data_IF_856525068911
#
_entry.id   IF_856525068911
#
_cell.length_a   1.000
_cell.length_b   1.000
_cell.length_c   1.000
_cell.angle_alpha   90.00
_cell.angle_beta   90.00
_cell.angle_gamma   90.00
#
_symmetry.space_group_name_H-M   'P 1'
#
loop_
_entity.id
_entity.type
_entity.pdbx_description
1 polymer ?
#
# COMPACT_ATOMS: atom_id res chain seq x y z
N UNK A 1 8.74 -6.96 -29.94
CA UNK A 1 10.10 -6.44 -28.94
C UNK A 1 8.95 -5.51 -27.86
N UNK A 2 8.82 -6.69 -26.40
CA UNK A 2 8.02 -6.07 -25.81
C UNK A 2 9.13 -5.44 -24.70
N UNK A 3 9.03 -3.97 -24.77
CA UNK A 3 9.98 -3.24 -23.57
C UNK A 3 9.14 -3.41 -22.37
N UNK A 4 10.03 -4.27 -21.53
CA UNK A 4 9.77 -4.74 -20.11
C UNK A 4 9.73 -3.46 -19.58
N UNK A 5 9.19 -2.18 -19.49
CA UNK A 5 9.47 -1.01 -18.92
C UNK A 5 8.25 -1.47 -17.11
N UNK A 6 9.02 -1.39 -16.76
CA UNK A 6 8.35 -1.52 -15.14
C UNK A 6 7.42 0.06 -14.92
N UNK A 7 6.24 -0.55 -14.38
CA UNK A 7 4.95 0.26 -14.76
C UNK A 7 5.41 1.54 -13.98
N UNK A 8 6.48 1.51 -12.67
CA UNK A 8 6.59 2.81 -11.65
C UNK A 8 6.92 4.01 -12.64
N UNK A 9 7.85 3.71 -13.88
CA UNK A 9 8.47 4.79 -14.78
C UNK A 9 7.70 5.66 -15.45
N UNK A 10 6.98 5.16 -16.05
CA UNK A 10 5.47 6.01 -16.87
C UNK A 10 5.07 6.67 -15.77
N UNK A 11 4.56 6.34 -14.97
CA UNK A 11 3.72 6.59 -13.67
C UNK A 11 4.47 8.05 -13.09
N UNK A 12 5.61 7.66 -13.00
CA UNK A 12 6.51 8.91 -12.32
C UNK A 12 6.59 9.92 -13.23
N UNK A 13 6.74 9.56 -14.62
CA UNK A 13 7.11 10.62 -15.79
C UNK A 13 6.09 11.45 -15.95
N UNK A 14 4.56 10.33 -16.36
CA UNK A 14 3.43 11.14 -16.20
C UNK A 14 3.22 12.11 -15.01
N UNK A 15 3.53 12.12 -13.59
CA UNK A 15 3.24 12.93 -12.23
C UNK A 15 4.00 14.20 -12.72
N UNK A 16 5.40 14.06 -13.57
CA UNK A 16 6.26 14.93 -13.43
C UNK A 16 5.88 15.92 -14.63
N UNK A 17 5.47 15.16 -15.82
CA UNK A 17 4.33 16.11 -17.22
C UNK A 17 3.72 16.72 -16.65
N UNK A 18 2.71 16.33 -15.72
CA UNK A 18 1.51 17.11 -15.08
C UNK A 18 1.36 17.96 -14.29
N UNK A 19 2.68 17.65 -13.56
CA UNK A 19 3.07 18.94 -12.73
C UNK A 19 3.91 20.35 -13.22
N UNK A 20 4.41 19.95 -14.34
CA UNK A 20 5.16 20.97 -15.32
C UNK A 20 3.64 21.61 -15.92
N UNK A 21 3.33 21.04 -16.42
CA UNK A 21 2.20 21.36 -16.99
C UNK A 21 1.14 22.12 -16.47
N UNK A 22 0.93 22.07 -15.23
CA UNK A 22 0.16 23.38 -14.18
C UNK A 22 1.21 24.05 -13.99
N UNK A 23 2.53 23.82 -13.67
CA UNK A 23 3.47 25.07 -13.44
C UNK A 23 3.58 26.05 -14.61
N UNK A 24 3.71 26.08 -15.56
CA UNK A 24 3.56 26.23 -16.85
C UNK A 24 2.31 27.22 -17.03
N UNK A 25 1.04 26.81 -16.90
CA UNK A 25 -0.53 27.16 -17.22
C UNK A 25 -1.32 28.03 -15.97
N UNK A 26 -0.40 28.11 -14.65
CA UNK A 26 -0.70 28.41 -13.35
C UNK A 26 -2.00 29.37 -13.26
N UNK A 27 -1.47 30.57 -14.01
CA UNK A 27 -2.41 31.76 -14.39
C UNK A 27 -3.69 31.09 -15.19
N UNK A 28 -3.80 30.39 -15.63
CA UNK A 28 -4.91 30.04 -16.63
C UNK A 28 -5.98 29.33 -15.42
N UNK A 29 -5.26 28.64 -14.48
CA UNK A 29 -6.58 28.52 -13.56
C UNK A 29 -7.01 29.63 -12.45
N UNK A 30 -8.71 29.54 -12.55
CA UNK A 30 -9.63 29.76 -11.93
C UNK A 30 -9.56 29.57 -10.80
N UNK A 31 -9.37 28.03 -10.22
CA UNK A 31 -9.59 27.96 -8.83
C UNK A 31 -8.53 26.92 -8.60
N UNK A 32 -8.75 26.49 -7.28
CA UNK A 32 -7.42 25.49 -7.21
C UNK A 32 -8.33 25.07 -5.43
N UNK A 33 -7.84 23.65 -5.13
CA UNK A 33 -8.40 23.15 -4.60
C UNK A 33 -6.87 22.34 -3.53
N UNK A 34 -7.48 23.03 -2.38
CA UNK A 34 -5.81 22.65 -1.44
C UNK A 34 -5.99 21.38 -0.55
N UNK A 35 -5.57 20.18 -0.91
CA UNK A 35 -5.67 18.88 -0.34
C UNK A 35 -5.33 18.61 1.35
N UNK A 36 -4.82 19.93 1.53
CA UNK A 36 -4.32 20.16 3.02
C UNK A 36 -5.43 20.26 4.06
N UNK A 37 -6.12 21.99 3.47
CA UNK A 37 -7.32 22.16 3.85
C UNK A 37 -9.03 21.28 3.03
N UNK A 38 -8.87 20.86 2.43
CA UNK A 38 -10.03 19.83 1.97
C UNK A 38 -11.02 20.40 1.24
N UNK A 39 -10.59 22.15 0.60
CA UNK A 39 -11.84 23.16 -0.01
C UNK A 39 -10.88 23.50 -0.92
N UNK A 40 -11.55 24.26 -1.71
CA UNK A 40 -11.40 25.58 -2.39
C UNK A 40 -10.56 26.55 -1.88
N UNK A 41 -9.67 27.17 -2.71
CA UNK A 41 -8.81 28.70 -1.85
C UNK A 41 -9.85 29.43 -2.44
N UNK A 42 -10.12 30.51 -1.74
CA UNK A 42 -10.79 31.48 -1.66
C UNK A 42 -9.81 32.57 -2.62
N UNK A 43 -10.84 33.37 -3.23
CA UNK A 43 -9.30 34.55 -4.40
C UNK A 43 -8.74 33.91 -4.83
N UNK A 44 -8.42 32.68 -5.37
CA UNK A 44 -7.28 32.28 -6.00
C UNK A 44 -7.18 32.44 -7.75
N UNK A 45 -8.49 33.31 -8.20
CA UNK A 45 -8.17 33.98 -9.31
C UNK A 45 -7.83 35.12 -9.38
N UNK A 46 -7.99 36.18 -7.88
CA UNK A 46 -7.49 37.30 -8.46
C UNK A 46 -5.80 36.87 -7.43
N UNK A 47 -5.50 36.29 -7.36
CA UNK A 47 -3.97 35.68 -6.90
C UNK A 47 -2.81 36.23 -7.78
N UNK A 48 -1.94 37.24 -7.99
CA UNK A 48 -0.31 36.82 -8.83
C UNK A 48 0.02 35.73 -8.85
N UNK A 49 0.73 36.10 -9.78
CA UNK A 49 1.62 34.60 -10.58
C UNK A 49 2.21 33.81 -8.98
N UNK A 50 3.14 34.78 -8.68
CA UNK A 50 4.01 34.41 -7.48
C UNK A 50 2.82 33.87 -6.17
N UNK A 51 1.74 34.66 -6.02
CA UNK A 51 0.57 33.69 -4.76
C UNK A 51 0.35 32.06 -5.67
N UNK A 52 -0.50 32.02 -6.52
CA UNK A 52 -0.63 30.81 -7.35
C UNK A 52 0.53 29.90 -7.38
N UNK A 53 1.76 30.23 -7.74
CA UNK A 53 3.12 29.27 -7.91
C UNK A 53 3.58 28.38 -6.14
N UNK A 54 3.70 30.05 -5.22
CA UNK A 54 3.57 29.12 -3.90
C UNK A 54 2.42 28.12 -3.44
N UNK A 55 0.72 28.46 -3.48
CA UNK A 55 0.01 27.54 -3.47
C UNK A 55 0.49 26.26 -4.26
N UNK A 56 0.52 26.08 -5.71
CA UNK A 56 1.13 25.05 -6.36
C UNK A 56 2.29 24.19 -5.47
N UNK A 57 3.56 24.94 -5.37
CA UNK A 57 4.69 24.59 -4.66
C UNK A 57 3.97 23.78 -3.09
N UNK A 58 2.98 24.42 -2.30
CA UNK A 58 2.63 24.02 -1.17
C UNK A 58 2.02 22.72 -1.10
N UNK A 59 1.43 22.39 -2.59
CA UNK A 59 0.31 21.15 -2.44
C UNK A 59 1.01 20.05 -2.97
N UNK A 60 2.16 20.42 -3.69
CA UNK A 60 3.05 19.61 -4.77
C UNK A 60 4.85 18.63 -2.80
N UNK A 61 4.42 19.61 -2.26
CA UNK A 61 5.12 19.51 -0.85
C UNK A 61 4.24 18.39 -0.09
N UNK A 62 3.10 19.07 0.28
CA UNK A 62 2.39 18.07 0.94
C UNK A 62 1.80 16.76 0.46
N UNK A 63 1.71 16.50 -0.96
CA UNK A 63 1.78 15.83 -1.44
C UNK A 63 2.83 14.91 -1.67
N UNK A 64 4.36 15.01 -1.80
CA UNK A 64 5.50 14.70 -1.40
C UNK A 64 5.52 13.89 -0.68
N UNK A 65 5.36 15.09 0.79
CA UNK A 65 5.36 14.30 1.87
C UNK A 65 4.24 13.39 2.55
N UNK A 66 3.23 13.52 2.20
CA UNK A 66 2.48 12.15 2.39
C UNK A 66 2.97 10.64 1.89
N UNK A 67 3.19 11.02 0.90
CA UNK A 67 3.80 9.63 -0.22
C UNK A 67 5.11 9.21 0.91
N UNK A 68 5.96 9.90 1.31
CA UNK A 68 6.91 10.19 1.79
C UNK A 68 6.81 9.30 3.45
N UNK A 69 6.21 9.64 3.79
CA UNK A 69 5.09 9.29 5.56
C UNK A 69 5.48 7.61 5.25
N UNK A 70 4.43 7.46 3.85
CA UNK A 70 3.93 6.04 3.59
C UNK A 70 5.18 5.20 3.15
N UNK A 71 6.14 5.70 2.47
CA UNK A 71 7.62 5.20 2.32
C UNK A 71 7.83 4.99 3.38
N UNK A 72 8.05 5.89 4.25
CA UNK A 72 9.34 5.31 5.69
C UNK A 72 8.16 4.26 6.06
N UNK A 73 7.12 4.27 6.75
CA UNK A 73 6.33 3.53 7.03
C UNK A 73 6.61 2.03 6.62
N UNK A 74 6.29 1.97 5.11
CA UNK A 74 6.66 0.81 4.59
C UNK A 74 8.06 0.09 4.75
N UNK A 75 9.28 0.95 4.64
CA UNK A 75 10.39 0.50 4.71
C UNK A 75 10.62 -0.39 5.93
N UNK A 76 10.17 0.74 7.18
CA UNK A 76 9.66 0.30 8.62
C UNK A 76 9.67 -1.01 8.71
N UNK A 77 8.40 -1.00 8.30
CA UNK A 77 7.66 -2.25 8.59
C UNK A 77 8.11 -3.80 7.98
N UNK A 78 8.76 -3.68 6.72
CA UNK A 78 9.31 -4.40 5.31
C UNK A 78 10.95 -5.05 6.61
N UNK A 79 11.36 -4.21 7.05
CA UNK A 79 12.51 -4.55 7.60
C UNK A 79 12.69 -5.15 9.18
N UNK A 80 11.44 -4.57 9.92
CA UNK A 80 10.97 -5.47 10.62
C UNK A 80 10.68 -7.08 10.64
N UNK A 81 9.95 -7.25 9.24
CA UNK A 81 9.65 -8.64 9.02
C UNK A 81 10.44 -9.45 8.37
N UNK A 82 11.78 -8.78 7.69
CA UNK A 82 13.19 -9.46 7.07
C UNK A 82 13.53 -9.49 8.42
N UNK A 83 13.91 -9.02 9.60
CA UNK A 83 14.65 -9.39 10.52
C UNK A 83 13.64 -10.30 11.41
N UNK A 84 12.70 -10.15 11.46
CA UNK A 84 11.53 -11.59 11.84
C UNK A 84 11.49 -13.36 10.95
N UNK A 85 12.00 -12.94 9.62
CA UNK A 85 12.07 -13.88 9.03
C UNK A 85 13.48 -14.42 8.94
N UNK A 86 14.13 -13.73 9.01
CA UNK A 86 16.12 -14.10 9.05
C UNK A 86 16.08 -15.16 10.17
N UNK A 87 15.31 -14.59 11.63
CA UNK A 87 14.90 -15.44 12.78
C UNK A 87 14.35 -16.81 12.93
N UNK A 88 14.05 -16.75 11.59
CA UNK A 88 12.77 -17.81 11.45
C UNK A 88 11.64 -17.58 12.52
N UNK A 89 11.37 -16.23 12.78
CA UNK A 89 10.33 -16.19 13.82
C UNK A 89 8.63 -16.73 13.48
N UNK A 90 8.82 -17.12 12.15
CA UNK A 90 7.47 -17.30 11.18
C UNK A 90 7.23 -18.94 11.36
N UNK A 91 8.36 -19.84 12.30
CA UNK A 91 8.87 -21.50 12.20
C UNK A 91 7.16 -21.44 13.21
N UNK A 92 6.89 -20.56 14.33
CA UNK A 92 5.94 -20.53 15.19
C UNK A 92 4.87 -20.89 14.59
N UNK A 93 4.18 -19.98 13.45
CA UNK A 93 2.94 -20.21 12.72
C UNK A 93 3.16 -21.45 12.30
N UNK A 94 4.38 -21.38 11.19
CA UNK A 94 3.92 -23.19 10.82
C UNK A 94 3.96 -24.36 11.78
N UNK A 95 4.26 -24.01 12.98
CA UNK A 95 3.86 -25.26 14.23
C UNK A 95 2.57 -25.47 14.31
N UNK A 96 1.78 -24.27 13.70
CA UNK A 96 0.39 -24.17 14.45
C UNK A 96 0.09 -25.13 12.94
N UNK A 97 0.52 -25.33 11.67
CA UNK A 97 -0.21 -25.81 10.66
C UNK A 97 0.05 -27.33 10.51
N UNK A 98 -0.32 -27.91 11.71
CA UNK A 98 -0.50 -29.59 12.07
C UNK A 98 -1.69 -30.46 11.27
N UNK A 99 -2.52 -29.40 10.60
CA UNK A 99 -4.01 -30.58 10.04
C UNK A 99 -3.81 -30.75 8.30
N UNK A 100 -3.73 -32.08 7.69
CA UNK A 100 -3.90 -32.56 6.54
C UNK A 100 -5.31 -32.27 5.84
N UNK A 101 -6.49 -31.73 6.81
CA UNK A 101 -7.95 -31.39 6.17
C UNK A 101 -8.13 -30.41 5.75
N UNK A 102 -8.05 -30.57 4.10
CA UNK A 102 -8.29 -28.86 3.65
C UNK A 102 -8.94 -27.72 3.81
N UNK A 103 -10.31 -28.37 4.52
CA UNK A 103 -11.30 -26.85 4.78
C UNK A 103 -10.55 -26.38 6.45
N UNK A 104 -9.97 -27.28 6.61
CA UNK A 104 -9.83 -26.96 8.41
C UNK A 104 -8.40 -25.96 8.10
N UNK A 105 -7.49 -26.34 7.26
CA UNK A 105 -6.52 -25.73 6.99
C UNK A 105 -6.88 -24.37 6.24
N UNK A 106 -7.59 -24.54 5.64
CA UNK A 106 -8.21 -22.94 4.78
C UNK A 106 -8.69 -22.22 5.83
N UNK A 107 -9.83 -22.84 6.73
CA UNK A 107 -10.18 -21.43 8.21
C UNK A 107 -9.00 -20.99 8.60
N UNK A 108 -7.63 -22.01 9.30
CA UNK A 108 -6.84 -21.72 9.80
C UNK A 108 -5.99 -20.53 8.81
N UNK A 109 -5.58 -20.55 7.63
CA UNK A 109 -4.73 -19.55 7.00
C UNK A 109 -5.72 -18.31 7.29
N UNK A 110 -7.42 -18.70 6.95
CA UNK A 110 -7.87 -17.28 6.82
C UNK A 110 -7.70 -16.33 7.74
N UNK A 111 -7.91 -17.08 8.90
CA UNK A 111 -7.69 -16.46 10.61
C UNK A 111 -6.52 -15.62 11.00
N UNK A 112 -5.29 -16.80 9.99
CA UNK A 112 -4.13 -16.45 10.85
C UNK A 112 -3.84 -14.92 9.28
N UNK A 113 -4.20 -15.09 8.29
CA UNK A 113 -4.23 -13.76 7.40
C UNK A 113 -4.79 -12.47 7.73
N UNK A 114 -5.94 -12.54 8.73
CA UNK A 114 -6.59 -11.76 9.32
C UNK A 114 -6.31 -10.70 10.55
N UNK A 115 -5.49 -11.58 10.84
CA UNK A 115 -4.90 -11.40 11.99
C UNK A 115 -3.42 -11.10 12.42
N UNK A 116 -2.50 -11.49 11.57
CA UNK A 116 -1.55 -11.17 10.65
C UNK A 116 -1.86 -9.71 10.52
N UNK A 117 -2.74 -9.78 9.50
CA UNK A 117 -2.62 -8.25 8.46
C UNK A 117 -3.02 -7.18 9.50
N UNK A 118 -3.59 -7.31 10.20
CA UNK A 118 -4.74 -6.34 11.67
C UNK A 118 -3.21 -5.65 12.23
N UNK A 119 -2.20 -6.13 12.27
CA UNK A 119 -0.60 -6.51 13.20
C UNK A 119 0.31 -5.46 12.45
N UNK A 120 0.77 -6.44 11.32
CA UNK A 120 1.46 -6.17 10.64
C UNK A 120 1.40 -4.61 9.62
N UNK A 121 0.45 -5.16 8.60
CA UNK A 121 -0.07 -5.01 7.22
C UNK A 121 -0.59 -5.96 6.00
N UNK A 122 -1.12 -5.88 5.25
CA UNK A 122 -1.97 -7.07 4.72
C UNK A 122 -0.86 -7.34 3.48
N UNK A 123 -0.41 -6.48 2.63
CA UNK A 123 0.42 -6.89 2.09
C UNK A 123 1.62 -8.50 2.09
N UNK A 124 2.31 -7.63 3.72
CA UNK A 124 3.41 -8.18 4.24
C UNK A 124 2.76 -9.59 4.77
N UNK A 125 1.57 -9.67 5.54
CA UNK A 125 0.99 -11.04 5.96
C UNK A 125 0.63 -11.63 4.79
N UNK A 126 0.54 -11.03 3.67
CA UNK A 126 -0.14 -12.41 2.37
C UNK A 126 1.41 -13.12 1.94
N UNK A 127 1.99 -12.04 1.72
CA UNK A 127 3.55 -12.63 1.09
C UNK A 127 3.80 -13.84 2.02
N UNK A 128 4.28 -12.89 3.46
CA UNK A 128 4.69 -14.48 4.29
C UNK A 128 3.55 -15.70 4.03
N UNK A 129 2.16 -15.23 4.46
CA UNK A 129 1.37 -16.63 4.16
C UNK A 129 1.68 -17.18 2.94
N UNK A 130 1.45 -17.12 1.70
CA UNK A 130 1.61 -17.10 0.85
C UNK A 130 3.16 -18.45 0.79
N UNK A 131 4.03 -17.66 0.84
CA UNK A 131 5.14 -18.45 1.25
C UNK A 131 5.07 -19.81 2.01
N UNK A 132 4.73 -19.62 3.14
CA UNK A 132 4.29 -20.72 3.99
C UNK A 132 3.58 -21.50 3.35
N UNK A 133 2.20 -21.66 2.82
CA UNK A 133 1.37 -22.25 2.13
C UNK A 133 2.10 -22.85 0.73
N UNK A 134 2.99 -22.56 -0.11
CA UNK A 134 3.36 -22.62 -0.89
C UNK A 134 4.77 -24.16 -0.27
N UNK A 135 5.05 -24.36 0.77
CA UNK A 135 5.54 -25.42 1.97
C UNK A 135 4.73 -26.58 1.80
N UNK A 136 3.29 -26.15 2.23
CA UNK A 136 2.90 -26.98 3.05
C UNK A 136 1.31 -27.81 2.08
N UNK A 137 1.57 -27.00 0.99
CA UNK A 137 0.64 -27.27 0.14
C UNK A 137 0.88 -27.71 -1.43
N UNK A 138 1.09 -28.69 -1.95
CA UNK A 138 2.13 -29.00 -3.38
C UNK A 138 0.98 -28.97 -4.41
N UNK A 139 -0.59 -29.13 -4.69
CA UNK A 139 -1.31 -28.91 -5.52
C UNK A 139 -1.70 -27.85 -5.90
N UNK A 140 -1.47 -27.42 -7.34
CA UNK A 140 -1.01 -26.38 -7.83
C UNK A 140 -2.94 -25.38 -7.45
N UNK A 141 -3.84 -26.23 -7.88
CA UNK A 141 -5.31 -25.34 -7.61
C UNK A 141 -5.56 -25.39 -6.77
N UNK A 142 -5.09 -26.10 -5.52
CA UNK A 142 -5.90 -25.70 -4.24
C UNK A 142 -4.61 -24.67 -3.42
N UNK A 143 -3.67 -24.34 -4.14
CA UNK A 143 -2.73 -23.39 -3.83
C UNK A 143 -3.59 -21.92 -4.17
N UNK A 144 -3.95 -21.89 -5.53
CA UNK A 144 -4.51 -20.80 -5.67
C UNK A 144 -5.96 -20.20 -4.95
N UNK A 145 -6.76 -21.13 -4.82
CA UNK A 145 -7.62 -21.06 -3.62
C UNK A 145 -7.42 -20.53 -2.25
N UNK A 146 -6.71 -21.13 -1.56
CA UNK A 146 -6.03 -20.82 -0.62
C UNK A 146 -5.20 -19.26 -0.86
N UNK A 147 -4.38 -19.17 -1.75
CA UNK A 147 -3.82 -17.95 -1.78
C UNK A 147 -4.98 -16.66 -2.15
N UNK A 148 -6.08 -17.06 -2.81
CA UNK A 148 -7.15 -15.93 -3.28
C UNK A 148 -7.92 -15.93 -1.72
N UNK A 149 -8.01 -16.76 -0.47
CA UNK A 149 -8.68 -16.11 0.68
C UNK A 149 -7.66 -15.66 1.46
N UNK A 150 -6.45 -16.12 1.19
CA UNK A 150 -5.11 -15.32 1.82
C UNK A 150 -5.61 -13.80 2.22
N UNK A 151 -5.61 -13.51 0.58
CA UNK A 151 -5.67 -12.02 0.04
C UNK A 151 -6.96 -11.55 0.70
N UNK A 152 -8.33 -12.12 0.64
CA UNK A 152 -9.01 -11.80 0.96
C UNK A 152 -9.57 -11.29 2.48
N UNK A 153 -8.66 -12.13 3.06
CA UNK A 153 -8.79 -11.85 4.55
C UNK A 153 -7.70 -10.94 5.25
N UNK A 154 -6.57 -11.11 4.55
CA UNK A 154 -5.95 -10.24 4.66
C UNK A 154 -6.41 -8.88 4.63
N UNK A 155 -6.47 -8.40 3.53
CA UNK A 155 -7.39 -7.35 3.34
C UNK A 155 -8.33 -7.07 3.94
N UNK A 156 -9.41 -8.01 4.54
CA UNK A 156 -10.20 -7.93 5.41
C UNK A 156 -9.61 -7.03 6.97
N UNK A 157 -8.40 -7.97 7.24
CA UNK A 157 -7.91 -7.40 8.63
C UNK A 157 -7.32 -6.17 9.01
N UNK A 158 -6.34 -5.61 7.48
CA UNK A 158 -6.16 -4.33 7.47
C UNK A 158 -7.45 -2.79 7.05
N UNK A 159 -8.26 -3.62 6.99
CA UNK A 159 -9.19 -2.44 6.80
C UNK A 159 -10.07 -2.45 8.14
N UNK A 160 -9.98 -3.49 8.87
CA UNK A 160 -10.50 -3.78 10.45
C UNK A 160 -9.38 -2.83 11.19
N UNK A 161 -8.25 -2.78 11.33
CA UNK A 161 -7.22 -2.44 12.09
C UNK A 161 -6.62 -0.68 11.66
N UNK A 162 -6.52 0.41 12.02
CA UNK A 162 -5.89 1.57 11.88
C UNK A 162 -4.04 1.31 11.41
N UNK A 163 -4.03 0.40 11.97
CA UNK A 163 -2.66 0.01 11.80
C UNK A 163 -2.46 -0.85 10.25
N UNK A 164 -2.94 -2.04 10.12
CA UNK A 164 -2.80 -3.20 9.23
C UNK A 164 -3.35 -2.44 7.56
N UNK A 165 -3.89 -1.40 7.36
CA UNK A 165 -3.63 -0.67 5.99
C UNK A 165 -3.16 0.61 6.21
N UNK A 166 -2.62 1.21 5.43
CA UNK A 166 -2.13 2.75 5.00
C UNK A 166 -3.27 3.43 4.91
N UNK A 167 -4.12 2.67 3.55
CA UNK A 167 -5.56 3.47 3.51
C UNK A 167 -6.54 3.63 4.05
N UNK A 168 -6.21 2.71 5.39
CA UNK A 168 -7.38 2.90 6.30
C UNK A 168 -6.88 4.63 7.51
N UNK A 169 -6.18 4.71 7.22
CA UNK A 169 -5.01 6.20 8.10
C UNK A 169 -5.65 7.63 7.49
N UNK A 170 -5.77 7.06 6.25
CA UNK A 170 -6.27 8.42 5.27
C UNK A 170 -7.30 8.71 5.42
#
# INVERSE_FOLDING_TARGET
HNLKIDKLIPALAMMAILWALIALDIDGFTNWFDSAKQGLVDGFAAMGHEGKMHLMEESLLHHLGKTAEILFFLLGAMTIVEIIDYFDGFATIKGFIKTKQKGKLLWLFSILAFVLSAIIDNLTATIVLITILQKVIKDRETKLWFAGMIVITANAGGAWSPIGDVTTTM
#
